data_IF_363376998290
#
_entry.id   IF_363376998290
#
_cell.length_a   1.000
_cell.length_b   1.000
_cell.length_c   1.000
_cell.angle_alpha   90.00
_cell.angle_beta   90.00
_cell.angle_gamma   90.00
#
_symmetry.space_group_name_H-M   'P 1'
#
loop_
_entity.id
_entity.type
_entity.pdbx_description
1 polymer ?
#
# COMPACT_ATOMS: atom_id res chain seq x y z
N UNK A 1 19.84 -44.01 -1.12
CA UNK A 1 19.49 -43.02 -0.46
C UNK A 1 17.90 -42.44 -0.67
N UNK A 2 17.69 -42.41 0.19
CA UNK A 2 15.99 -42.30 0.47
C UNK A 2 15.80 -40.75 1.00
N UNK A 3 15.58 -39.95 -0.37
CA UNK A 3 14.99 -38.85 -0.13
C UNK A 3 13.87 -38.74 0.84
N UNK A 4 13.71 -38.47 2.32
CA UNK A 4 12.73 -38.34 2.73
C UNK A 4 12.20 -36.50 2.28
N UNK A 5 11.05 -36.67 1.42
CA UNK A 5 10.67 -35.22 1.43
C UNK A 5 9.86 -35.25 2.90
N UNK A 6 10.35 -33.91 3.16
CA UNK A 6 9.91 -33.68 5.06
C UNK A 6 8.23 -32.68 3.83
N UNK A 7 7.14 -33.19 4.15
CA UNK A 7 6.10 -32.50 3.93
C UNK A 7 6.28 -31.29 4.16
N UNK A 8 5.86 -30.03 3.37
CA UNK A 8 6.06 -29.06 3.98
C UNK A 8 4.91 -28.41 4.37
N UNK A 9 4.85 -28.62 5.49
CA UNK A 9 3.41 -28.35 6.61
C UNK A 9 2.81 -27.30 5.66
N UNK A 10 1.82 -27.11 5.09
CA UNK A 10 1.31 -25.66 4.72
C UNK A 10 0.80 -25.10 5.67
N UNK A 11 1.23 -23.49 6.02
CA UNK A 11 1.20 -22.53 7.38
C UNK A 11 -0.50 -23.13 7.63
N UNK A 12 -0.69 -23.96 8.87
CA UNK A 12 -2.08 -23.73 9.34
C UNK A 12 -2.39 -21.93 9.81
N UNK A 13 -3.30 -21.76 9.22
CA UNK A 13 -4.22 -20.14 9.63
C UNK A 13 -5.37 -20.72 10.37
N UNK A 14 -5.11 -19.75 11.65
CA UNK A 14 -6.77 -19.89 12.16
C UNK A 14 -7.49 -18.58 11.67
N UNK A 15 -8.63 -18.64 11.51
CA UNK A 15 -9.69 -17.79 11.44
C UNK A 15 -10.56 -17.60 13.24
N UNK A 16 -9.98 -16.58 13.61
CA UNK A 16 -10.28 -15.93 15.36
C UNK A 16 -11.52 -15.25 15.03
N UNK A 17 -12.06 -15.11 16.22
CA UNK A 17 -12.92 -14.09 16.58
C UNK A 17 -12.76 -13.78 17.93
N UNK A 18 -12.70 -12.23 18.42
CA UNK A 18 -13.11 -11.70 19.69
C UNK A 18 -14.59 -11.63 20.40
N UNK A 19 -14.35 -10.82 21.19
CA UNK A 19 -15.73 -11.13 22.32
C UNK A 19 -16.61 -10.16 21.59
N UNK A 20 -15.90 -9.33 20.90
CA UNK A 20 -17.08 -7.95 20.30
C UNK A 20 -16.77 -7.81 18.83
N UNK A 21 -16.85 -9.42 18.38
CA UNK A 21 -16.97 -9.97 16.98
C UNK A 21 -16.25 -9.50 15.62
N UNK A 22 -14.63 -9.05 16.12
CA UNK A 22 -13.40 -8.75 15.31
C UNK A 22 -12.86 -10.17 15.04
N UNK A 23 -12.74 -10.43 13.73
CA UNK A 23 -12.74 -11.43 13.00
C UNK A 23 -11.07 -10.97 12.01
N UNK A 24 -10.07 -12.04 12.59
CA UNK A 24 -8.64 -11.98 12.02
C UNK A 24 -8.37 -13.32 11.72
N UNK A 25 -7.16 -13.57 11.10
CA UNK A 25 -6.29 -14.38 10.34
C UNK A 25 -5.28 -14.56 12.02
N UNK A 26 -4.55 -15.51 11.97
CA UNK A 26 -3.71 -15.68 12.99
C UNK A 26 -2.70 -17.14 12.57
N UNK A 27 -1.55 -16.91 12.53
CA UNK A 27 -0.48 -17.81 12.46
C UNK A 27 0.43 -17.99 13.39
N UNK A 28 0.23 -18.63 14.55
CA UNK A 28 1.59 -19.17 15.45
C UNK A 28 2.60 -18.99 14.89
N UNK A 29 3.86 -18.88 15.08
CA UNK A 29 4.99 -18.91 14.60
C UNK A 29 5.87 -18.84 15.48
N UNK A 30 6.93 -19.66 16.60
CA UNK A 30 7.56 -19.45 17.64
C UNK A 30 9.29 -19.57 17.29
N UNK A 31 9.71 -19.74 15.80
CA UNK A 31 10.51 -19.15 15.00
C UNK A 31 11.52 -18.36 15.38
N UNK A 32 10.51 -17.11 15.58
CA UNK A 32 11.11 -15.60 16.13
C UNK A 32 10.47 -15.22 17.13
N UNK A 33 11.01 -14.35 18.59
CA UNK A 33 10.31 -14.24 20.09
C UNK A 33 9.53 -12.71 19.45
N UNK A 34 8.43 -12.60 18.21
CA UNK A 34 8.41 -11.27 18.07
C UNK A 34 6.79 -11.74 17.69
N UNK A 35 5.80 -10.53 17.84
CA UNK A 35 4.05 -10.78 17.19
C UNK A 35 4.47 -9.90 16.26
N UNK A 36 3.39 -10.05 15.18
CA UNK A 36 3.76 -9.20 14.32
C UNK A 36 1.57 -8.87 13.84
N UNK A 37 1.45 -7.86 13.74
CA UNK A 37 0.04 -7.38 13.42
C UNK A 37 -0.19 -6.58 12.26
N UNK A 38 -0.52 -6.66 11.25
CA UNK A 38 -0.85 -6.48 9.97
C UNK A 38 -2.52 -5.93 10.41
N UNK A 39 -2.51 -4.46 9.72
CA UNK A 39 -3.96 -4.42 9.67
C UNK A 39 -4.61 -3.26 8.61
N UNK A 40 -5.80 -3.63 8.04
CA UNK A 40 -5.94 -2.70 6.58
C UNK A 40 -7.61 -1.82 7.29
N UNK A 41 -7.74 -0.70 6.95
CA UNK A 41 -9.19 0.31 7.02
C UNK A 41 -9.49 0.84 6.02
N UNK A 42 -10.58 0.34 5.31
CA UNK A 42 -10.91 0.44 3.89
C UNK A 42 -11.58 1.95 3.89
N UNK A 43 -11.23 2.71 2.74
CA UNK A 43 -11.06 4.51 2.50
C UNK A 43 -9.99 4.77 2.05
N UNK A 44 -9.24 4.72 3.07
CA UNK A 44 -7.91 5.76 2.63
C UNK A 44 -8.04 7.37 1.76
N UNK A 45 -7.68 7.60 0.96
CA UNK A 45 -7.46 9.10 0.43
C UNK A 45 -8.48 9.02 -0.07
N UNK A 46 -9.70 8.30 -0.49
CA UNK A 46 -10.82 8.20 -1.23
C UNK A 46 -11.97 8.50 -1.10
N UNK A 47 -11.71 8.92 0.76
CA UNK A 47 -13.18 9.49 1.27
C UNK A 47 -12.28 10.62 1.99
N UNK A 48 -11.05 11.42 1.60
CA UNK A 48 -10.89 12.67 2.23
C UNK A 48 -12.26 13.40 2.19
N UNK A 49 -12.25 14.48 2.76
CA UNK A 49 -13.14 15.66 2.92
C UNK A 49 -13.01 16.48 1.51
N UNK A 50 -13.87 17.03 0.71
CA UNK A 50 -13.84 17.80 -0.15
C UNK A 50 -13.07 19.16 0.57
N UNK A 51 -12.11 19.40 -0.48
CA UNK A 51 -11.21 20.67 -0.06
C UNK A 51 -10.51 20.72 0.71
N UNK A 52 -10.26 19.96 1.49
CA UNK A 52 -9.11 19.13 2.51
C UNK A 52 -8.20 17.82 2.32
N UNK A 53 -8.12 17.86 0.89
CA UNK A 53 -7.25 16.30 0.61
C UNK A 53 -5.90 16.67 1.41
N UNK A 54 -5.73 15.15 1.52
CA UNK A 54 -4.51 14.79 2.89
C UNK A 54 -4.88 14.56 3.96
N UNK A 55 -6.05 14.87 4.75
CA UNK A 55 -6.02 14.65 5.73
C UNK A 55 -6.16 12.94 5.82
N UNK A 56 -6.27 12.19 5.60
CA UNK A 56 -6.05 10.98 5.67
C UNK A 56 -4.48 10.82 6.09
N UNK A 57 -3.49 11.71 4.89
CA UNK A 57 -2.56 10.88 4.94
C UNK A 57 -2.06 11.60 6.34
N UNK A 58 -2.11 13.14 6.58
CA UNK A 58 -1.93 14.00 7.66
C UNK A 58 -2.02 13.50 9.21
N UNK A 59 -3.57 12.72 9.49
CA UNK A 59 -4.12 12.06 10.19
C UNK A 59 -3.30 10.98 10.47
N UNK A 60 -3.14 9.86 9.80
CA UNK A 60 -1.83 8.73 9.88
C UNK A 60 -0.33 8.78 10.19
N UNK A 61 -0.07 10.45 9.80
CA UNK A 61 0.99 10.92 10.24
C UNK A 61 1.06 11.17 11.93
N UNK A 62 0.11 11.84 12.49
CA UNK A 62 -0.07 12.04 13.92
C UNK A 62 -0.53 11.07 14.91
N UNK A 63 -0.79 9.55 14.40
CA UNK A 63 -1.29 8.52 15.34
C UNK A 63 -0.03 8.00 16.32
N UNK A 64 1.29 8.64 15.70
CA UNK A 64 2.54 7.98 16.77
C UNK A 64 2.83 9.35 17.48
N UNK A 65 2.42 10.28 17.14
CA UNK A 65 2.38 12.11 17.97
C UNK A 65 2.04 12.10 19.01
N UNK A 66 1.94 11.15 19.85
CA UNK A 66 1.33 11.40 21.58
C UNK A 66 -0.07 10.58 21.27
N UNK A 67 -0.61 10.45 23.06
CA UNK A 67 -1.92 10.20 23.15
C UNK A 67 -2.49 11.14 23.86
N UNK A 68 -3.54 10.39 24.40
CA UNK A 68 -3.91 11.15 25.62
C UNK A 68 -2.76 11.48 26.72
N UNK A 69 -2.30 10.63 26.71
CA UNK A 69 -1.14 10.50 28.68
C UNK A 69 0.42 10.41 28.37
N UNK A 70 0.48 10.37 26.87
CA UNK A 70 1.90 10.77 26.39
C UNK A 70 2.04 11.35 25.40
N UNK A 71 2.69 12.55 25.33
CA UNK A 71 3.59 13.48 24.72
C UNK A 71 4.51 12.88 23.51
N UNK A 72 4.43 13.07 22.61
CA UNK A 72 5.30 12.80 21.07
C UNK A 72 7.07 12.38 21.85
N UNK A 73 7.46 12.82 22.27
CA UNK A 73 8.68 12.39 22.63
C UNK A 73 8.81 11.28 24.09
N UNK A 74 7.70 11.08 24.60
CA UNK A 74 7.71 10.10 25.71
C UNK A 74 6.50 9.00 24.68
N UNK A 75 5.94 8.88 23.83
CA UNK A 75 5.30 8.23 23.04
C UNK A 75 6.88 7.22 22.23
N UNK A 76 7.55 8.00 21.50
CA UNK A 76 8.60 7.35 20.92
C UNK A 76 9.57 6.97 21.60
N UNK A 77 9.89 7.34 23.07
CA UNK A 77 10.49 6.42 23.67
C UNK A 77 10.07 5.57 24.28
N UNK A 78 9.33 5.07 24.77
CA UNK A 78 8.45 3.85 24.98
C UNK A 78 8.47 3.10 23.82
N UNK A 79 8.19 3.38 22.77
CA UNK A 79 8.07 2.44 21.65
C UNK A 79 9.43 2.07 21.41
N UNK A 80 10.37 2.52 21.76
CA UNK A 80 12.21 2.30 21.69
C UNK A 80 12.30 1.45 22.58
N UNK A 81 11.56 2.00 23.53
CA UNK A 81 12.42 1.06 24.96
C UNK A 81 11.27 -0.36 25.39
N UNK A 82 10.26 -0.44 24.47
CA UNK A 82 10.00 -2.00 24.71
C UNK A 82 9.97 -2.41 22.82
N UNK A 83 11.35 -2.09 22.26
CA UNK A 83 11.07 -2.91 21.10
C UNK A 83 10.04 -2.78 19.95
N UNK A 84 9.44 -1.68 20.07
CA UNK A 84 7.93 -2.01 19.05
C UNK A 84 8.22 -0.94 17.95
N UNK A 85 7.32 -1.85 17.17
CA UNK A 85 7.52 -0.65 15.56
C UNK A 85 5.85 -0.71 15.39
N UNK A 86 5.44 0.68 15.18
CA UNK A 86 3.79 1.34 14.69
C UNK A 86 4.05 2.07 13.55
N UNK A 87 2.96 1.66 12.49
CA UNK A 87 3.41 3.00 11.61
C UNK A 87 2.02 2.79 11.26
N UNK A 88 1.70 3.90 9.85
CA UNK A 88 0.37 4.13 9.44
C UNK A 88 0.80 4.28 8.40
N UNK A 89 -0.31 3.67 7.38
CA UNK A 89 -0.02 4.60 5.47
C UNK A 89 -1.41 4.76 5.43
N UNK A 90 -1.38 5.78 4.64
CA UNK A 90 -2.33 5.68 3.62
C UNK A 90 -2.27 5.79 2.36
N UNK A 91 -3.43 4.79 1.42
CA UNK A 91 -3.25 4.40 0.12
C UNK A 91 -4.73 5.46 -0.31
N UNK A 92 -4.80 4.49 -1.86
CA UNK A 92 -5.92 5.47 -2.26
C UNK A 92 -7.23 4.85 -2.10
N UNK A 93 -7.35 3.51 -1.29
CA UNK A 93 -8.74 2.92 -0.94
C UNK A 93 -8.53 2.73 0.14
N UNK A 94 -7.59 2.07 0.91
CA UNK A 94 -6.86 2.40 2.25
C UNK A 94 -6.33 3.02 3.50
N UNK A 95 -6.51 2.51 4.79
CA UNK A 95 -5.14 2.56 5.52
C UNK A 95 -4.63 1.70 5.86
N UNK A 96 -3.83 1.49 5.47
CA UNK A 96 -2.62 0.23 6.09
C UNK A 96 -1.99 0.52 7.42
N UNK A 97 -2.10 -0.37 8.48
CA UNK A 97 -1.05 -0.63 9.50
C UNK A 97 -0.54 -1.39 9.79
N UNK A 98 0.86 -1.14 10.63
CA UNK A 98 1.40 -2.51 11.02
C UNK A 98 2.05 -2.38 12.49
N UNK A 99 2.00 -3.27 13.46
CA UNK A 99 2.52 -3.34 14.28
C UNK A 99 3.35 -4.32 15.09
N UNK A 100 4.29 -4.08 15.31
CA UNK A 100 5.48 -5.59 15.81
C UNK A 100 6.05 -5.19 17.61
N UNK A 101 6.24 -6.11 17.98
CA UNK A 101 6.57 -5.95 19.54
C UNK A 101 7.71 -7.27 19.66
N UNK A 102 8.41 -7.08 20.57
CA UNK A 102 8.97 -8.48 21.17
C UNK A 102 8.14 -9.47 21.85
N UNK A 103 7.97 -11.13 21.95
CA UNK A 103 6.64 -11.11 22.62
C UNK A 103 6.75 -11.11 23.90
N UNK A 104 8.36 -10.92 24.55
CA UNK A 104 8.27 -10.41 26.06
C UNK A 104 7.29 -9.48 26.61
N UNK A 105 7.38 -8.22 25.70
CA UNK A 105 6.95 -6.77 25.71
C UNK A 105 5.82 -6.49 25.16
N UNK A 106 5.33 -7.89 24.96
CA UNK A 106 3.51 -7.52 24.32
C UNK A 106 2.48 -7.00 25.50
N UNK A 107 2.51 -7.27 26.43
CA UNK A 107 1.44 -6.48 27.00
C UNK A 107 2.00 -4.73 26.70
N UNK A 108 3.11 -4.58 27.29
CA UNK A 108 2.88 -2.91 27.36
C UNK A 108 3.38 -2.32 25.69
N UNK A 109 3.54 -3.09 24.64
CA UNK A 109 3.77 -2.86 23.42
C UNK A 109 1.78 -2.66 22.81
N UNK A 110 1.41 -3.97 23.28
CA UNK A 110 -0.44 -3.30 22.80
C UNK A 110 -1.03 -2.67 23.46
N UNK A 111 -0.60 -2.63 24.83
CA UNK A 111 -1.43 -0.99 25.34
C UNK A 111 -0.92 0.33 24.89
N UNK A 112 0.25 0.22 24.53
CA UNK A 112 0.76 1.57 23.27
C UNK A 112 0.19 1.76 22.20
N UNK A 113 -0.23 0.27 21.42
CA UNK A 113 -0.98 0.55 19.95
C UNK A 113 -2.47 1.11 20.09
N UNK A 114 -3.00 0.33 21.65
CA UNK A 114 -4.27 1.00 21.86
C UNK A 114 -4.71 2.23 22.15
N UNK A 115 -3.56 2.88 22.91
CA UNK A 115 -3.47 4.38 22.98
C UNK A 115 -3.05 4.99 22.20
N UNK A 116 -2.47 4.64 20.84
CA UNK A 116 -2.36 4.88 19.64
C UNK A 116 -3.04 5.74 18.85
N UNK A 117 -3.84 4.18 18.72
CA UNK A 117 -5.01 4.07 17.54
C UNK A 117 -6.32 4.80 18.09
N UNK A 118 -6.60 4.57 19.97
CA UNK A 118 -7.85 5.05 20.15
C UNK A 118 -7.78 6.02 20.81
N UNK A 119 -6.89 7.09 21.21
CA UNK A 119 -6.73 7.84 21.71
C UNK A 119 -5.48 8.95 21.61
N UNK A 120 -5.35 8.95 20.10
CA UNK A 120 -3.93 10.06 19.57
C UNK A 120 -4.56 11.49 20.02
N UNK A 121 -3.71 12.16 20.54
CA UNK A 121 -3.54 13.71 21.43
C UNK A 121 -3.80 14.47 20.33
N UNK A 122 -3.50 14.63 19.09
CA UNK A 122 -3.86 15.98 18.02
C UNK A 122 -3.79 16.88 18.64
N UNK A 123 -2.43 17.00 19.37
CA UNK A 123 -2.32 18.56 19.85
C UNK A 123 -1.94 19.28 18.98
N UNK A 124 -2.17 20.77 19.02
CA UNK A 124 -1.59 21.65 18.18
C UNK A 124 -0.49 22.18 17.60
N UNK A 125 0.46 21.88 18.38
CA UNK A 125 1.83 21.50 17.86
C UNK A 125 2.69 20.55 17.20
N UNK A 126 1.98 19.57 17.54
CA UNK A 126 2.22 18.36 16.71
C UNK A 126 1.85 18.08 15.57
N UNK A 127 0.45 19.23 15.10
CA UNK A 127 -0.34 18.80 13.99
C UNK A 127 0.57 19.98 13.31
N UNK A 128 0.88 21.32 14.01
CA UNK A 128 1.44 22.55 13.02
C UNK A 128 2.83 21.51 12.80
N UNK A 129 3.60 20.95 13.48
CA UNK A 129 5.01 20.65 12.97
C UNK A 129 4.79 19.52 12.07
N UNK A 130 3.62 18.59 11.97
CA UNK A 130 3.61 17.45 10.93
C UNK A 130 2.92 18.36 9.77
N UNK A 131 2.13 18.90 9.29
CA UNK A 131 1.53 19.97 8.63
C UNK A 131 2.92 20.15 7.72
N UNK A 132 3.75 21.38 8.66
CA UNK A 132 4.86 21.46 7.98
C UNK A 132 5.89 20.31 7.23
N UNK A 133 6.04 19.26 7.60
CA UNK A 133 6.80 18.06 6.96
C UNK A 133 5.68 17.38 5.71
N UNK A 134 4.55 17.21 5.86
CA UNK A 134 3.70 17.53 4.69
C UNK A 134 4.26 18.04 3.41
N UNK A 135 3.71 19.48 3.94
CA UNK A 135 4.15 20.77 2.79
C UNK A 135 5.28 20.61 1.94
N UNK A 136 6.40 20.55 3.07
CA UNK A 136 8.03 20.22 3.00
C UNK A 136 7.84 19.02 1.60
N UNK A 137 7.27 18.05 2.11
CA UNK A 137 7.86 17.07 1.59
C UNK A 137 6.65 16.74 -0.13
N UNK A 138 5.35 17.84 -0.20
CA UNK A 138 4.70 17.82 -1.35
C UNK A 138 5.71 18.60 -2.25
N UNK A 139 6.29 19.72 -1.70
CA UNK A 139 7.59 21.04 -2.51
C UNK A 139 8.16 20.04 -3.10
N UNK A 140 9.21 19.11 -2.37
CA UNK A 140 10.09 18.01 -2.63
C UNK A 140 9.74 17.09 -4.17
N UNK A 141 8.64 16.92 -3.63
CA UNK A 141 7.65 15.83 -5.12
C UNK A 141 7.08 16.66 -6.56
N UNK A 142 6.82 17.96 -5.91
CA UNK A 142 7.22 18.79 -7.09
C UNK A 142 8.17 18.85 -7.78
N UNK A 143 8.91 18.85 -7.38
CA UNK A 143 10.64 18.89 -7.63
C UNK A 143 11.45 17.89 -8.41
N UNK A 144 10.72 16.29 -7.96
CA UNK A 144 11.18 14.98 -8.42
C UNK A 144 10.66 14.66 -9.50
N UNK A 145 11.30 14.57 -10.58
CA UNK A 145 10.10 13.85 -12.30
C UNK A 145 10.00 12.91 -12.09
N UNK A 146 10.01 11.46 -11.36
CA UNK A 146 9.11 10.38 -11.43
C UNK A 146 8.07 10.51 -10.42
N UNK A 147 7.74 11.34 -9.82
CA UNK A 147 6.63 11.61 -8.71
C UNK A 147 5.62 12.76 -9.63
N UNK A 148 5.97 14.07 -9.95
CA UNK A 148 5.28 14.73 -10.86
C UNK A 148 4.92 13.89 -11.93
N UNK A 149 5.78 13.38 -12.24
CA UNK A 149 4.94 12.07 -13.59
C UNK A 149 4.27 11.18 -13.18
N UNK A 150 3.93 10.67 -12.15
CA UNK A 150 3.11 9.81 -11.57
C UNK A 150 1.32 10.73 -10.83
N UNK A 151 2.27 11.92 -10.17
CA UNK A 151 0.93 12.86 -9.98
C UNK A 151 0.12 13.31 -11.09
N UNK A 152 0.85 13.58 -12.03
CA UNK A 152 0.38 13.89 -13.26
C UNK A 152 -0.37 12.94 -14.15
N UNK A 153 -0.40 11.42 -14.08
CA UNK A 153 -0.57 10.15 -14.60
C UNK A 153 -1.56 10.27 -13.97
N UNK A 154 -1.75 10.22 -12.30
CA UNK A 154 -3.15 10.09 -11.65
C UNK A 154 -3.97 11.34 -12.25
N UNK A 155 -3.79 12.10 -12.15
CA UNK A 155 -4.42 13.50 -12.48
C UNK A 155 -5.19 13.28 -14.10
N UNK A 156 -4.50 12.79 -14.50
CA UNK A 156 -4.92 12.17 -16.10
C UNK A 156 -6.01 11.75 -16.04
N UNK A 157 -5.13 9.75 -15.96
CA UNK A 157 -5.53 8.56 -15.99
C UNK A 157 -7.29 8.75 -15.37
N UNK A 158 -7.22 9.12 -14.28
CA UNK A 158 -8.67 9.22 -12.80
C UNK A 158 -9.00 10.44 -13.11
N UNK A 159 -9.54 10.82 -14.15
CA UNK A 159 -10.06 12.41 -14.31
C UNK A 159 -11.26 11.79 -14.12
N UNK A 160 -11.64 13.32 -13.31
CA UNK A 160 -13.08 13.28 -12.84
C UNK A 160 -13.64 11.94 -11.39
N UNK A 161 -12.42 11.12 -10.77
CA UNK A 161 -12.52 10.41 -10.04
C UNK A 161 -11.90 10.94 -8.60
N UNK A 162 -11.89 10.60 -7.25
CA UNK A 162 -11.61 10.54 -6.23
C UNK A 162 -9.80 10.36 -6.32
N UNK A 163 -9.39 9.39 -7.18
CA UNK A 163 -8.01 8.20 -7.09
C UNK A 163 -7.44 9.50 -7.95
N UNK A 164 -7.74 10.67 -8.83
CA UNK A 164 -7.00 11.95 -9.17
C UNK A 164 -6.06 12.98 -8.34
N UNK A 165 -6.34 12.44 -7.13
CA UNK A 165 -6.29 13.24 -6.41
C UNK A 165 -4.62 13.00 -5.57
N UNK A 166 -4.22 13.91 -5.14
CA UNK A 166 -2.64 13.10 -4.45
C UNK A 166 -3.14 12.94 -3.45
N UNK A 167 -2.16 12.24 -2.90
CA UNK A 167 -2.92 11.14 -1.50
C UNK A 167 -2.34 12.27 -0.38
N UNK A 168 -1.21 13.30 -0.59
CA UNK A 168 -0.38 13.99 0.26
C UNK A 168 -1.30 15.74 0.20
N UNK A 169 -2.38 15.10 -0.69
CA UNK A 169 -3.27 17.09 -0.41
C UNK A 169 -2.13 17.84 -1.08
N UNK A 170 -2.77 19.32 -1.34
CA UNK A 170 -2.04 20.20 -1.94
C UNK A 170 -1.36 21.27 -0.39
N UNK A 171 -0.74 21.89 -0.59
CA UNK A 171 -0.17 22.78 0.33
C UNK A 171 -1.56 24.06 0.98
N UNK A 172 -2.55 23.77 0.14
CA UNK A 172 -3.64 24.81 0.59
C UNK A 172 -4.44 23.85 1.63
N UNK A 173 -4.65 22.81 0.02
CA UNK A 173 -6.19 21.58 1.69
C UNK A 173 -5.24 21.36 2.87
N UNK A 174 -4.06 21.38 2.99
CA UNK A 174 -2.92 21.04 4.19
C UNK A 174 -2.93 22.02 4.94
N UNK A 175 -3.04 23.21 5.10
CA UNK A 175 -3.58 24.71 5.73
C UNK A 175 -4.60 24.39 6.41
N UNK A 176 -5.60 24.17 5.69
CA UNK A 176 -6.91 24.21 5.85
C UNK A 176 -7.65 23.22 6.62
N UNK A 177 -7.20 22.21 7.09
CA UNK A 177 -6.91 21.11 8.07
C UNK A 177 -6.95 21.57 9.45
N UNK A 178 -8.25 21.44 10.28
CA UNK A 178 -7.85 21.91 11.36
C UNK A 178 -8.16 20.15 12.42
N UNK A 179 -7.94 20.53 14.08
CA UNK A 179 -7.94 19.52 15.04
C UNK A 179 -9.31 19.22 14.63
N UNK A 180 -10.18 19.66 15.05
CA UNK A 180 -11.83 19.12 14.75
C UNK A 180 -11.91 17.93 13.46
N UNK A 181 -11.14 18.50 12.74
CA UNK A 181 -11.61 17.61 11.04
C UNK A 181 -10.76 16.69 11.61
N UNK A 182 -9.52 16.23 11.91
CA UNK A 182 -8.63 15.02 12.20
C UNK A 182 -9.51 14.28 13.16
N UNK A 183 -10.06 14.78 13.90
CA UNK A 183 -10.45 13.72 15.28
C UNK A 183 -11.95 13.40 14.25
N UNK A 184 -12.48 14.07 13.53
CA UNK A 184 -13.45 14.12 13.17
C UNK A 184 -13.70 12.50 12.12
N UNK A 185 -12.19 13.34 11.20
CA UNK A 185 -11.71 12.28 10.46
C UNK A 185 -11.24 10.40 10.91
N UNK A 186 -10.48 10.69 11.65
CA UNK A 186 -10.20 9.82 12.91
C UNK A 186 -11.42 8.80 13.12
N UNK A 187 -12.65 9.34 13.88
CA UNK A 187 -13.65 8.61 14.34
C UNK A 187 -14.45 8.08 13.02
N UNK A 188 -14.43 8.32 11.82
CA UNK A 188 -14.91 7.98 10.43
C UNK A 188 -14.28 6.82 10.06
N UNK A 189 -12.87 6.85 10.12
CA UNK A 189 -12.41 6.42 9.40
C UNK A 189 -11.75 4.47 10.07
N UNK A 190 -11.53 4.59 11.38
CA UNK A 190 -11.54 3.53 11.84
C UNK A 190 -12.76 3.28 12.74
N UNK A 191 -12.99 2.26 11.66
CA UNK A 191 -14.57 1.15 12.18
C UNK A 191 -14.35 -0.09 12.01
N UNK A 192 -15.03 -0.80 12.79
CA UNK A 192 -14.82 -2.49 13.09
C UNK A 192 -15.71 -3.00 11.44
N UNK A 193 -16.52 -2.68 10.84
CA UNK A 193 -17.18 -3.06 9.66
C UNK A 193 -15.98 -2.86 8.15
N UNK A 194 -14.72 -2.09 8.41
CA UNK A 194 -13.70 -1.25 7.01
C UNK A 194 -12.45 -2.07 7.44
N UNK A 195 -12.44 -3.08 9.09
CA UNK A 195 -11.16 -3.81 9.49
C UNK A 195 -11.21 -4.70 8.82
N UNK A 196 -9.56 -5.38 8.01
CA UNK A 196 -8.94 -6.49 7.99
C UNK A 196 -7.57 -6.73 8.83
N UNK A 197 -7.49 -7.59 9.62
CA UNK A 197 -6.25 -7.93 10.40
C UNK A 197 -5.93 -9.60 10.25
N UNK A 198 -4.25 -9.11 10.23
CA UNK A 198 -3.48 -10.38 10.40
C UNK A 198 -2.57 -10.80 11.39
N UNK A 199 -2.23 -11.82 11.89
CA UNK A 199 -1.52 -11.83 12.96
C UNK A 199 -0.47 -12.95 12.51
N UNK A 200 0.82 -13.06 13.10
CA UNK A 200 1.76 -14.07 12.95
C UNK A 200 2.85 -13.58 13.79
N UNK A 201 2.93 -15.11 14.84
CA UNK A 201 3.97 -14.29 15.51
C UNK A 201 3.98 -15.63 16.92
N UNK A 202 5.32 -15.22 18.14
CA UNK A 202 5.47 -16.56 18.83
C UNK A 202 4.18 -15.71 20.00
N UNK A 203 3.34 -16.26 20.07
CA UNK A 203 1.92 -15.66 21.15
C UNK A 203 1.00 -16.35 20.95
N UNK A 204 0.07 -17.01 21.74
CA UNK A 204 -0.62 -18.14 22.09
C UNK A 204 -2.21 -17.26 22.11
N UNK A 205 -2.84 -18.56 21.05
CA UNK A 205 -4.77 -17.67 21.13
C UNK A 205 -5.23 -17.05 22.03
N UNK A 206 -4.96 -17.60 23.24
CA UNK A 206 -5.96 -17.11 24.16
C UNK A 206 -5.37 -15.41 24.73
N UNK A 207 -3.86 -15.10 24.44
CA UNK A 207 -3.41 -14.11 24.61
C UNK A 207 -3.73 -12.82 23.69
N UNK A 208 -3.40 -13.17 22.26
CA UNK A 208 -3.69 -12.24 21.11
C UNK A 208 -4.92 -12.47 20.90
N UNK A 209 -6.19 -13.11 20.99
CA UNK A 209 -7.70 -12.78 21.06
C UNK A 209 -7.92 -11.52 22.35
N UNK A 210 -7.06 -11.80 22.90
CA UNK A 210 -7.65 -10.50 24.30
C UNK A 210 -6.81 -9.26 23.76
N UNK A 211 -5.65 -9.32 23.18
CA UNK A 211 -5.06 -7.73 22.80
C UNK A 211 -5.54 -7.34 21.70
N UNK A 212 -6.24 -8.45 20.28
CA UNK A 212 -6.95 -7.67 19.35
C UNK A 212 -8.23 -6.95 19.84
N UNK A 213 -8.86 -8.13 20.99
CA UNK A 213 -9.73 -7.26 21.78
C UNK A 213 -9.56 -6.14 22.13
N UNK A 214 -8.83 -5.48 22.76
CA UNK A 214 -8.00 -4.42 23.79
C UNK A 214 -7.98 -3.20 22.49
N UNK A 215 -7.60 -3.70 21.45
CA UNK A 215 -6.45 -2.91 20.40
C UNK A 215 -8.41 -1.98 19.20
N UNK A 216 -8.85 -3.41 19.43
CA UNK A 216 -9.99 -2.91 18.03
C UNK A 216 -11.48 -3.11 18.51
N UNK A 217 -11.71 -3.63 20.26
CA UNK A 217 -12.72 -3.91 20.41
C UNK A 217 -13.71 -2.73 20.48
N UNK A 218 -12.89 -1.61 21.11
CA UNK A 218 -14.18 -0.24 21.26
C UNK A 218 -14.42 0.43 20.25
N UNK A 219 -13.93 0.06 18.67
CA UNK A 219 -13.89 0.89 17.77
C UNK A 219 -15.79 0.48 16.96
N UNK A 220 -16.46 1.31 16.63
CA UNK A 220 -17.46 1.85 16.59
C UNK A 220 -18.11 0.58 15.18
N UNK A 221 -19.29 0.36 15.14
CA UNK A 221 -19.87 0.11 13.90
C UNK A 221 -20.26 1.63 12.94
N UNK A 222 -19.79 1.49 11.91
CA UNK A 222 -20.06 2.38 11.16
C UNK A 222 -21.34 1.61 9.86
N UNK A 223 -22.30 2.86 10.10
CA UNK A 223 -23.34 2.55 9.19
C UNK A 223 -23.39 2.78 7.55
N UNK A 224 -22.29 3.76 7.63
CA UNK A 224 -22.28 4.23 6.24
C UNK A 224 -21.34 3.07 5.16
N UNK A 225 -21.75 2.64 4.30
CA UNK A 225 -20.75 2.01 3.52
C UNK A 225 -20.29 3.19 2.92
N UNK A 226 -18.74 2.92 2.71
CA UNK A 226 -18.39 3.17 1.74
C UNK A 226 -17.86 2.41 0.72
N UNK A 227 -18.73 3.17 -0.43
CA UNK A 227 -18.52 2.30 -2.02
C UNK A 227 -18.03 3.68 -2.81
N UNK A 228 -16.98 2.81 -3.21
CA UNK A 228 -15.93 3.84 -3.76
C UNK A 228 -16.65 3.27 -5.52
N UNK A 229 -16.44 4.83 -5.76
CA UNK A 229 -17.37 4.40 -7.61
C UNK A 229 -16.15 3.63 -8.18
N UNK A 230 -16.68 3.07 -9.19
CA UNK A 230 -15.66 2.47 -10.50
C UNK A 230 -15.31 3.65 -11.34
N UNK A 231 -13.51 3.47 -11.50
CA UNK A 231 -13.47 4.50 -12.37
C UNK A 231 -13.75 4.68 -13.50
N UNK A 232 -13.80 5.14 -14.70
CA UNK A 232 -13.71 4.98 -16.07
C UNK A 232 -12.24 5.57 -16.37
N UNK A 233 -11.67 4.51 -16.73
CA UNK A 233 -10.01 4.95 -17.86
C UNK A 233 -10.11 5.64 -18.56
N UNK A 234 -9.17 6.66 -18.78
CA UNK A 234 -9.84 7.33 -20.14
C UNK A 234 -9.27 6.29 -21.17
N UNK A 235 -10.14 6.41 -22.39
CA UNK A 235 -9.79 5.85 -23.72
C UNK A 235 -8.68 6.18 -23.95
N UNK A 236 -7.60 5.43 -24.46
CA UNK A 236 -6.38 6.23 -25.72
C UNK A 236 -6.40 7.41 -25.43
N UNK A 237 -5.26 7.72 -24.81
CA UNK A 237 -4.58 9.27 -24.46
C UNK A 237 -2.95 9.37 -24.02
N UNK A 238 -2.61 10.76 -25.08
CA UNK A 238 -1.55 10.87 -24.38
C UNK A 238 -1.05 12.18 -23.96
N UNK A 239 -0.70 12.43 -22.92
CA UNK A 239 -0.41 13.83 -22.13
C UNK A 239 1.47 13.99 -22.17
N UNK A 240 1.73 15.45 -22.74
CA UNK A 240 3.48 15.38 -22.51
C UNK A 240 3.67 16.89 -21.39
N UNK A 241 4.14 16.95 -20.54
CA UNK A 241 4.70 18.18 -19.83
C UNK A 241 6.05 18.43 -20.10
N UNK A 242 6.27 19.94 -20.14
CA UNK A 242 7.45 20.21 -20.56
C UNK A 242 8.66 20.62 -18.83
N UNK A 243 9.46 19.90 -19.05
CA UNK A 243 10.38 20.58 -17.65
C UNK A 243 11.86 20.52 -18.23
N UNK A 244 12.63 21.17 -17.81
CA UNK A 244 13.88 21.18 -17.82
C UNK A 244 14.88 20.48 -16.97
N UNK A 245 15.14 19.06 -17.71
CA UNK A 245 15.77 18.39 -17.56
C UNK A 245 16.22 17.04 -18.57
N UNK A 246 17.39 16.62 -18.13
CA UNK A 246 18.45 15.80 -19.23
C UNK A 246 17.75 14.28 -19.33
N UNK A 247 16.71 13.83 -18.69
CA UNK A 247 15.75 12.89 -18.91
C UNK A 247 14.13 12.91 -19.32
N UNK A 248 13.69 12.37 -19.24
CA UNK A 248 12.48 12.33 -19.21
C UNK A 248 11.53 10.87 -18.38
N UNK A 249 10.78 11.18 -17.85
CA UNK A 249 9.80 10.35 -17.14
C UNK A 249 8.87 9.73 -17.97
N UNK A 250 8.35 9.05 -18.09
CA UNK A 250 7.52 8.42 -18.97
C UNK A 250 5.99 7.30 -18.20
N UNK A 251 5.26 7.40 -17.55
CA UNK A 251 3.99 6.74 -17.16
C UNK A 251 2.87 6.34 -18.05
N UNK A 252 2.39 5.10 -18.11
CA UNK A 252 1.75 4.24 -19.15
C UNK A 252 0.92 3.17 -18.10
N UNK A 253 -0.27 3.64 -18.32
CA UNK A 253 -1.46 2.69 -17.83
C UNK A 253 -2.62 2.09 -18.85
N UNK A 254 -3.29 1.06 -18.42
CA UNK A 254 -4.01 0.52 -18.84
C UNK A 254 -5.28 -0.39 -17.95
N UNK A 255 -6.53 -0.14 -18.38
CA UNK A 255 -7.19 -0.87 -17.09
C UNK A 255 -6.68 -2.29 -16.79
N UNK A 256 -7.15 -2.38 -15.58
CA UNK A 256 -6.49 -3.59 -15.19
C UNK A 256 -8.11 -4.58 -14.46
N UNK A 257 -7.95 -5.48 -13.63
CA UNK A 257 -8.91 -6.34 -13.30
C UNK A 257 -9.23 -5.94 -11.25
N UNK A 258 -10.21 -6.01 -10.74
CA UNK A 258 -10.16 -6.15 -9.67
C UNK A 258 -10.05 -7.32 -9.03
N UNK A 259 -9.39 -7.46 -7.96
CA UNK A 259 -9.03 -8.46 -7.20
C UNK A 259 -9.87 -10.26 -7.28
N UNK A 260 -11.27 -9.74 -7.20
CA UNK A 260 -12.12 -10.64 -7.23
C UNK A 260 -12.87 -11.39 -8.75
N UNK A 261 -12.05 -10.60 -9.50
CA UNK A 261 -12.16 -11.29 -11.02
C UNK A 261 -11.79 -12.46 -11.17
N UNK A 262 -12.78 -13.27 -11.68
CA UNK A 262 -12.13 -14.50 -12.64
C UNK A 262 -10.59 -14.50 -13.19
N UNK A 263 -10.49 -13.56 -14.23
CA UNK A 263 -9.41 -13.66 -14.74
C UNK A 263 -7.96 -12.57 -14.36
N UNK A 264 -8.49 -12.62 -13.12
CA UNK A 264 -7.11 -11.91 -12.04
C UNK A 264 -5.65 -12.36 -12.52
N UNK A 265 -5.61 -13.36 -11.47
CA UNK A 265 -5.01 -14.44 -12.09
C UNK A 265 -3.93 -14.74 -13.31
N UNK A 266 -4.76 -14.66 -14.22
CA UNK A 266 -4.29 -14.82 -15.52
C UNK A 266 -3.48 -13.49 -16.33
N UNK A 267 -4.35 -12.14 -15.60
CA UNK A 267 -3.85 -11.02 -15.97
C UNK A 267 -2.58 -10.81 -15.14
N UNK A 268 -2.50 -11.03 -14.10
CA UNK A 268 -1.27 -10.66 -12.93
C UNK A 268 -0.52 -11.72 -13.90
N UNK A 269 -0.57 -12.94 -14.29
CA UNK A 269 0.76 -13.70 -15.05
C UNK A 269 0.95 -12.86 -16.06
N UNK A 270 0.04 -12.40 -17.21
CA UNK A 270 0.71 -12.07 -18.16
C UNK A 270 1.48 -9.97 -18.09
N UNK A 271 1.02 -9.50 -16.95
CA UNK A 271 1.76 -8.37 -17.01
C UNK A 271 2.62 -8.77 -15.94
N UNK A 272 2.68 -10.19 -15.26
CA UNK A 272 4.44 -10.46 -14.65
C UNK A 272 5.38 -10.83 -15.98
N UNK A 273 5.09 -11.69 -16.61
CA UNK A 273 6.39 -11.63 -18.20
C UNK A 273 5.77 -10.37 -18.84
N UNK A 274 4.84 -9.62 -18.98
CA UNK A 274 5.30 -8.05 -19.59
C UNK A 274 6.16 -6.92 -18.97
N UNK A 275 5.82 -6.77 -17.69
CA UNK A 275 6.83 -6.00 -16.99
C UNK A 275 7.02 -6.06 -15.31
N UNK A 276 6.30 -7.10 -15.04
CA UNK A 276 6.52 -7.16 -13.81
C UNK A 276 7.33 -8.27 -13.47
N UNK A 277 7.88 -9.03 -13.68
CA UNK A 277 8.57 -9.82 -13.52
C UNK A 277 10.37 -9.83 -13.52
N UNK A 278 10.69 -8.23 -13.41
CA UNK A 278 11.86 -7.18 -13.06
C UNK A 278 13.12 -8.25 -14.61
N UNK A 279 14.28 -8.45 -14.29
CA UNK A 279 15.20 -8.90 -15.18
C UNK A 279 14.82 -10.04 -16.11
N UNK A 280 13.38 -10.85 -15.88
CA UNK A 280 12.70 -11.26 -16.54
C UNK A 280 11.68 -11.06 -17.38
N UNK A 281 11.27 -10.35 -17.55
CA UNK A 281 10.38 -9.33 -18.08
C UNK A 281 10.84 -9.32 -19.97
N UNK A 282 9.79 -9.32 -20.68
CA UNK A 282 9.86 -8.73 -21.58
C UNK A 282 10.20 -7.39 -22.03
N UNK A 283 9.84 -6.74 -21.04
CA UNK A 283 9.88 -4.76 -21.00
C UNK A 283 11.73 -4.84 -21.16
N UNK A 284 12.00 -5.39 -20.01
CA UNK A 284 13.13 -5.38 -19.22
C UNK A 284 13.86 -5.78 -20.21
N UNK A 285 14.26 -7.38 -20.69
CA UNK A 285 14.94 -8.48 -22.02
C UNK A 285 15.02 -6.83 -23.00
N UNK A 286 14.16 -6.64 -23.74
CA UNK A 286 13.82 -6.01 -24.81
C UNK A 286 14.45 -4.39 -25.01
N UNK A 287 14.14 -3.91 -23.98
CA UNK A 287 14.39 -2.14 -24.17
C UNK A 287 15.45 -2.08 -23.22
N UNK A 288 16.07 -2.61 -22.06
CA UNK A 288 16.87 -1.93 -21.06
C UNK A 288 18.11 -3.22 -21.70
N UNK A 289 18.30 -4.15 -21.98
CA UNK A 289 19.29 -5.15 -22.04
C UNK A 289 19.81 -4.98 -23.67
N UNK A 290 18.68 -5.21 -24.47
CA UNK A 290 19.21 -5.48 -25.77
C UNK A 290 19.55 -4.06 -26.48
N UNK A 291 18.37 -3.08 -26.02
CA UNK A 291 18.65 -1.81 -26.49
C UNK A 291 19.19 -1.05 -25.99
N UNK A 292 19.25 -0.78 -24.90
CA UNK A 292 20.43 0.09 -23.78
C UNK A 292 19.51 1.41 -23.53
N UNK A 293 17.93 1.27 -23.78
CA UNK A 293 17.40 2.59 -23.81
C UNK A 293 16.79 3.56 -22.76
N UNK A 294 16.73 2.69 -21.54
CA UNK A 294 16.57 2.59 -20.42
C UNK A 294 17.23 2.06 -19.19
N UNK A 295 17.50 2.59 -18.10
CA UNK A 295 17.83 2.27 -16.82
C UNK A 295 16.82 1.31 -15.88
N UNK A 296 15.37 1.32 -16.37
CA UNK A 296 14.73 0.57 -15.39
C UNK A 296 13.44 0.91 -15.87
N UNK A 297 12.72 -0.42 -16.28
CA UNK A 297 11.17 -0.47 -17.01
C UNK A 297 10.43 -1.47 -16.16
N UNK A 298 9.17 -1.27 -15.72
CA UNK A 298 7.84 -1.85 -15.11
C UNK A 298 6.84 -1.62 -15.32
N UNK A 299 6.20 -2.86 -14.97
CA UNK A 299 4.20 -2.35 -15.22
C UNK A 299 3.99 -3.53 -13.49
N UNK A 300 3.08 -2.60 -12.89
CA UNK A 300 2.17 -3.48 -11.92
C UNK A 300 1.12 -3.70 -12.02
N UNK A 301 0.30 -4.35 -11.57
CA UNK A 301 -1.38 -4.69 -11.55
C UNK A 301 -1.52 -3.87 -10.30
N UNK A 302 -2.00 -3.21 -10.26
CA UNK A 302 -2.55 -2.69 -8.88
C UNK A 302 -4.26 -2.74 -8.85
N UNK A 303 -4.59 -3.65 -7.83
CA UNK A 303 -6.21 -3.51 -7.48
C UNK A 303 -6.77 -2.65 -6.61
N UNK A 304 -7.49 -2.52 -7.01
CA UNK A 304 -8.99 -0.92 -6.30
C UNK A 304 -9.53 -2.27 -5.65
N UNK A 305 -10.51 -1.54 -4.96
CA UNK A 305 -12.05 -2.50 -4.35
C UNK A 305 -12.64 -3.25 -5.07
N UNK A 306 -13.11 -1.64 -5.93
CA UNK A 306 -13.93 -2.01 -7.16
C UNK A 306 -13.51 -2.28 -8.93
N UNK A 307 -12.37 -2.26 -9.00
CA UNK A 307 -11.44 -1.67 -10.09
C UNK A 307 -9.91 -2.35 -9.75
N UNK A 308 -9.09 -2.28 -11.36
CA UNK A 308 -7.81 -2.50 -11.32
C UNK A 308 -6.90 -1.73 -12.38
N UNK A 309 -5.92 -1.41 -12.12
CA UNK A 309 -5.11 -0.90 -13.16
C UNK A 309 -3.74 -1.38 -13.37
N UNK A 310 -2.96 -1.27 -14.51
CA UNK A 310 -1.80 -2.21 -15.26
C UNK A 310 -0.96 -0.59 -15.65
N UNK A 311 0.15 -0.16 -14.44
CA UNK A 311 0.75 0.61 -14.39
C UNK A 311 2.09 0.15 -14.80
N UNK A 312 2.74 1.32 -15.19
CA UNK A 312 4.11 0.94 -15.82
C UNK A 312 4.87 2.11 -16.16
N UNK A 313 6.18 2.06 -16.29
CA UNK A 313 7.22 3.34 -16.40
C UNK A 313 8.31 3.36 -16.87
N UNK A 314 9.28 3.85 -16.87
CA UNK A 314 10.45 4.32 -17.42
C UNK A 314 11.08 5.81 -17.28
N UNK A 315 12.54 5.65 -17.08
CA UNK A 315 12.90 7.08 -17.57
C UNK A 315 14.31 6.89 -18.75
N UNK A 316 14.15 7.66 -19.52
CA UNK A 316 15.09 7.51 -20.32
C UNK A 316 15.54 9.24 -21.06
N UNK A 317 16.92 9.03 -21.72
CA UNK A 317 17.40 10.59 -22.48
C UNK A 317 16.25 10.98 -23.64
N UNK A 318 15.90 12.32 -23.00
CA UNK A 318 15.05 13.17 -23.88
C UNK A 318 14.99 12.44 -25.86
N UNK A 319 16.13 12.34 -26.15
CA UNK A 319 16.44 11.82 -27.64
C UNK A 319 15.78 10.35 -27.87
N UNK A 320 15.44 9.87 -27.05
CA UNK A 320 15.26 7.99 -27.08
C UNK A 320 13.24 8.00 -26.54
N UNK A 321 12.83 9.09 -25.98
CA UNK A 321 11.67 9.05 -25.34
C UNK A 321 10.90 8.39 -26.51
N UNK A 322 10.50 8.82 -27.39
CA UNK A 322 9.91 8.27 -28.76
C UNK A 322 10.23 6.87 -29.28
N UNK A 323 11.31 6.53 -29.35
CA UNK A 323 11.77 5.34 -29.48
C UNK A 323 11.38 4.31 -28.79
N UNK A 324 11.57 4.51 -27.15
CA UNK A 324 11.08 3.62 -26.27
C UNK A 324 9.53 3.77 -25.97
N UNK A 325 9.06 4.62 -26.14
CA UNK A 325 7.30 4.43 -25.95
C UNK A 325 6.59 3.28 -27.19
N UNK A 326 7.55 3.49 -28.12
CA UNK A 326 7.08 2.39 -29.62
C UNK A 326 7.54 1.06 -29.07
N UNK A 327 9.01 1.28 -28.77
CA UNK A 327 8.80 -0.38 -27.87
C UNK A 327 8.41 -0.79 -27.11
N UNK A 328 7.76 0.10 -26.11
CA UNK A 328 6.57 -0.75 -24.84
C UNK A 328 5.24 -1.21 -25.76
N UNK A 329 5.00 -0.22 -26.36
CA UNK A 329 3.67 -0.22 -27.42
C UNK A 329 3.77 -1.97 -27.76
N UNK A 330 4.69 -1.76 -28.41
CA UNK A 330 5.11 -2.88 -29.69
C UNK A 330 5.35 -4.29 -28.96
N UNK A 331 6.17 -4.67 -27.49
CA UNK A 331 5.96 -5.43 -26.95
C UNK A 331 4.46 -5.59 -25.94
N UNK A 332 3.50 -4.90 -26.03
CA UNK A 332 2.29 -5.08 -25.49
C UNK A 332 1.33 -5.44 -26.55
N UNK A 333 1.45 -4.76 -27.73
CA UNK A 333 0.87 -5.46 -29.20
C UNK A 333 1.29 -7.35 -29.64
N UNK A 334 2.49 -7.10 -28.90
CA UNK A 334 3.22 -8.47 -29.34
C UNK A 334 2.60 -9.79 -28.31
N UNK A 335 2.32 -9.30 -26.67
CA UNK A 335 1.44 -9.76 -25.93
C UNK A 335 0.35 -10.28 -26.09
N UNK A 336 -0.53 -9.47 -26.50
CA UNK A 336 -1.94 -9.49 -27.39
C UNK A 336 -2.28 -10.30 -28.38
N UNK A 337 -1.56 -10.33 -29.05
CA UNK A 337 -1.79 -11.28 -30.77
C UNK A 337 -0.81 -12.64 -30.78
N UNK A 338 -0.14 -12.62 -29.82
CA UNK A 338 0.88 -13.99 -30.00
C UNK A 338 1.03 -14.72 -28.87
N UNK A 339 0.29 -13.81 -27.67
CA UNK A 339 0.06 -14.33 -26.27
C UNK A 339 1.55 -14.71 -25.74
N UNK A 340 1.67 -15.90 -24.90
CA UNK A 340 2.71 -16.12 -23.70
C UNK A 340 3.10 -17.35 -24.57
N UNK A 341 4.48 -17.39 -24.55
CA UNK A 341 4.72 -18.80 -24.52
C UNK A 341 4.81 -20.14 -23.35
N UNK A 342 4.92 -20.91 -23.23
CA UNK A 342 5.19 -22.25 -22.85
C UNK A 342 6.03 -21.99 -21.55
N UNK A 343 7.37 -21.83 -21.77
CA UNK A 343 8.50 -21.08 -21.24
C UNK A 343 8.46 -20.02 -20.36
N UNK A 344 7.57 -19.26 -20.91
CA UNK A 344 7.34 -17.66 -19.97
C UNK A 344 6.42 -18.39 -19.12
N UNK A 345 5.35 -18.73 -19.14
CA UNK A 345 3.62 -19.37 -18.37
C UNK A 345 4.72 -20.04 -17.36
N UNK A 346 5.47 -21.53 -17.79
CA UNK A 346 6.18 -22.32 -16.59
C UNK A 346 7.13 -21.43 -15.70
N UNK A 347 7.75 -20.37 -16.07
CA UNK A 347 9.04 -19.69 -15.46
C UNK A 347 7.87 -18.69 -14.40
N UNK A 348 7.10 -18.50 -14.80
CA UNK A 348 6.00 -17.41 -13.78
C UNK A 348 5.13 -18.47 -12.72
N UNK A 349 4.77 -19.53 -13.28
CA UNK A 349 4.22 -19.95 -12.45
C UNK A 349 5.16 -20.69 -11.36
N UNK A 350 6.29 -21.27 -11.70
CA UNK A 350 7.34 -21.50 -10.68
C UNK A 350 7.63 -19.98 -9.70
N UNK A 351 8.45 -19.26 -10.10
CA UNK A 351 8.15 -17.78 -9.49
C UNK A 351 7.01 -17.09 -8.91
N UNK A 352 6.00 -17.51 -8.91
CA UNK A 352 4.63 -17.01 -8.16
C UNK A 352 4.36 -18.56 -7.09
N UNK A 353 4.77 -19.62 -7.80
CA UNK A 353 5.10 -21.08 -6.41
C UNK A 353 6.11 -20.38 -5.34
N UNK A 354 7.26 -20.36 -5.75
CA UNK A 354 8.30 -20.49 -4.66
C UNK A 354 8.62 -18.97 -3.88
N UNK A 355 8.00 -17.81 -4.80
CA UNK A 355 7.72 -16.63 -3.58
C UNK A 355 6.54 -16.85 -2.84
N UNK A 356 5.35 -17.41 -2.98
CA UNK A 356 4.18 -17.62 -1.87
C UNK A 356 5.11 -18.30 -1.12
N UNK A 357 5.58 -19.01 -0.91
CA UNK A 357 5.54 -20.23 0.33
C UNK A 357 7.21 -19.05 0.97
N UNK A 358 7.24 -18.40 0.61
CA UNK A 358 8.87 -17.24 0.98
C UNK A 358 7.99 -15.98 1.90
N UNK A 359 6.93 -15.93 1.15
CA UNK A 359 6.19 -14.72 1.94
C UNK A 359 5.54 -15.22 3.23
N UNK A 360 5.17 -16.49 3.27
CA UNK A 360 4.64 -17.02 4.93
C UNK A 360 5.78 -17.16 5.61
N UNK A 361 7.61 -17.45 5.32
CA UNK A 361 8.40 -17.82 6.03
C UNK A 361 9.25 -16.37 6.86
N UNK A 362 8.41 -15.26 5.96
CA UNK A 362 9.22 -13.68 6.79
C UNK A 362 8.13 -13.37 7.72
N UNK A 363 8.33 -13.03 8.75
CA UNK A 363 7.45 -11.82 10.02
C UNK A 363 7.37 -10.60 9.36
N UNK A 364 8.02 -10.35 8.37
CA UNK A 364 8.27 -9.04 8.05
C UNK A 364 7.27 -8.38 7.23
#
# INVERSE_FOLDING_TARGET
FLLIFKNLDAFEYKNLKTNSGIEFWFVEDKSIPIVSVSFSFRGGSSIDIKDKNGISNLMTSLLDEGTRNLTSKQFKNEMKMNGMKLSFSTQKDKIDGVFQIISAQAKDGFDLFYEALNHPSFNEVDINRVKRQVISSIKIDESDLSTLASNKFNQHFFKDHVFSNNIKGSEESIKNITRTDLVNFHKRSFVKNNLVIGVAGNINVNKIKKYIELVFGELKDNQQNYSIKQFKALSVGQKMFEMKTPQSSVLFGHPGLERNNENFFALRIANYILGGGGFQSRLYKNIREKKGLVYSIYSYLLSYENDGVIVGGFQTRNKSVFETIENVKNEWKKLNKRGITKSELDNAKAYFNGSFTRNFTSTL
#
